data_IF_412318922077
#
_entry.id   IF_412318922077
#
_cell.length_a   1.000
_cell.length_b   1.000
_cell.length_c   1.000
_cell.angle_alpha   90.00
_cell.angle_beta   90.00
_cell.angle_gamma   90.00
#
_symmetry.space_group_name_H-M   'P 1'
#
loop_
_entity.id
_entity.type
_entity.pdbx_description
1 polymer ?
#
# COMPACT_ATOMS: atom_id res chain seq x y z
N UNK A 1 11.63 -12.19 -0.21
CA UNK A 1 10.37 -11.43 0.00
C UNK A 1 8.92 -13.00 -0.54
N UNK A 2 7.68 -12.67 -0.03
CA UNK A 2 6.52 -13.86 -0.03
C UNK A 2 5.51 -13.26 -0.87
N UNK A 3 4.78 -13.52 -2.06
CA UNK A 3 3.23 -13.44 -2.38
C UNK A 3 2.54 -12.91 -1.41
N UNK A 4 2.42 -13.26 -0.02
CA UNK A 4 1.41 -13.02 0.97
C UNK A 4 1.81 -11.63 1.65
N UNK A 5 3.11 -11.01 1.32
CA UNK A 5 3.41 -9.46 1.51
C UNK A 5 2.95 -8.38 0.51
N UNK A 6 3.08 -8.97 -0.68
CA UNK A 6 2.12 -7.73 -1.60
C UNK A 6 0.96 -7.77 -1.83
N UNK A 7 -0.04 -9.09 -0.98
CA UNK A 7 -1.51 -9.12 -0.89
C UNK A 7 -1.62 -7.88 0.61
N UNK A 8 -0.92 -8.43 1.34
CA UNK A 8 -0.99 -7.71 2.63
C UNK A 8 -1.19 -6.33 2.39
N UNK A 9 0.05 -5.30 1.92
CA UNK A 9 0.35 -4.62 1.41
C UNK A 9 -0.95 -3.35 0.64
N UNK A 10 -1.30 -4.03 0.12
CA UNK A 10 -2.59 -3.85 -1.00
C UNK A 10 -3.65 -3.74 -0.69
N UNK A 11 -4.13 -4.93 0.44
CA UNK A 11 -5.05 -4.83 1.34
C UNK A 11 -5.06 -3.65 2.05
N UNK A 12 -3.87 -3.48 2.62
CA UNK A 12 -3.81 -2.51 4.02
C UNK A 12 -3.86 -1.03 3.02
N UNK A 13 -3.56 -0.76 1.87
CA UNK A 13 -3.49 0.22 1.14
C UNK A 13 -4.78 0.70 0.78
N UNK A 14 -5.59 -0.23 0.61
CA UNK A 14 -7.49 0.06 0.31
C UNK A 14 -7.89 0.80 0.99
N UNK A 15 -7.92 -0.41 2.15
CA UNK A 15 -8.63 -0.14 3.44
C UNK A 15 -8.17 1.42 4.28
N UNK A 16 -6.78 2.08 4.15
CA UNK A 16 -6.23 3.53 4.65
C UNK A 16 -7.30 4.42 3.99
N UNK A 17 -7.32 4.14 2.64
CA UNK A 17 -8.31 5.25 1.61
C UNK A 17 -9.65 5.08 1.79
N UNK A 18 -10.55 4.34 1.93
CA UNK A 18 -11.79 3.55 2.77
C UNK A 18 -11.70 4.52 3.82
N UNK A 19 -10.55 4.29 4.74
CA UNK A 19 -11.22 4.94 6.14
C UNK A 19 -10.50 6.40 6.11
N UNK A 20 -10.17 7.14 5.13
CA UNK A 20 -9.78 8.49 4.86
C UNK A 20 -11.38 9.14 4.19
N UNK A 21 -11.86 8.14 3.30
CA UNK A 21 -13.24 8.57 2.80
C UNK A 21 -14.21 8.60 3.73
N UNK A 22 -14.51 7.88 4.67
CA UNK A 22 -15.15 7.71 5.71
C UNK A 22 -15.20 8.38 6.62
N UNK A 23 -13.88 9.07 7.09
CA UNK A 23 -13.54 9.87 8.17
C UNK A 23 -14.05 11.60 7.97
N UNK A 24 -14.67 12.31 8.69
CA UNK A 24 -14.97 13.75 8.73
C UNK A 24 -13.49 15.04 9.73
N UNK A 25 -12.77 13.52 10.39
CA UNK A 25 -11.45 14.64 10.83
C UNK A 25 -10.82 14.69 9.58
N UNK A 26 -10.35 15.76 9.70
CA UNK A 26 -9.22 16.48 8.63
C UNK A 26 -7.94 15.71 9.10
N UNK A 27 -7.70 15.69 10.29
CA UNK A 27 -6.33 14.80 10.88
C UNK A 27 -6.31 13.71 10.66
N UNK A 28 -7.23 12.74 11.12
CA UNK A 28 -7.21 11.34 10.56
C UNK A 28 -7.12 11.02 9.32
N UNK A 29 -8.06 11.98 8.32
CA UNK A 29 -7.94 11.81 7.25
C UNK A 29 -6.47 11.97 6.47
N UNK A 30 -5.65 12.98 6.97
CA UNK A 30 -4.62 12.48 6.64
C UNK A 30 -3.69 11.84 7.02
N UNK A 31 -3.71 11.25 8.13
CA UNK A 31 -3.20 10.63 8.49
C UNK A 31 -2.88 9.35 7.72
N UNK A 32 -4.68 8.62 7.19
CA UNK A 32 -4.79 7.49 6.58
C UNK A 32 -3.90 7.54 5.34
N UNK A 33 -4.19 8.99 4.69
CA UNK A 33 -3.82 8.99 3.06
C UNK A 33 -2.05 8.77 3.45
N UNK A 34 -1.45 9.37 3.99
CA UNK A 34 -0.19 9.25 4.55
C UNK A 34 0.03 7.41 4.73
N UNK A 35 -0.14 6.80 5.15
CA UNK A 35 -0.44 5.69 5.32
C UNK A 35 -0.98 4.85 4.53
N UNK A 36 -1.80 5.22 3.58
CA UNK A 36 -1.98 4.39 2.11
C UNK A 36 -0.75 5.02 1.05
N UNK A 37 -0.45 5.97 1.13
CA UNK A 37 1.27 6.33 0.54
C UNK A 37 2.23 5.46 0.95
N UNK A 38 2.78 5.57 1.84
CA UNK A 38 3.58 4.46 2.21
C UNK A 38 3.45 2.92 2.36
N UNK A 39 2.29 2.52 1.83
CA UNK A 39 1.85 1.10 1.44
C UNK A 39 2.06 0.92 -0.30
N UNK A 40 1.62 2.25 -0.96
CA UNK A 40 1.79 2.13 -2.23
C UNK A 40 3.42 1.82 -2.46
N UNK A 41 4.54 2.82 -1.47
CA UNK A 41 5.82 2.96 -1.84
C UNK A 41 6.27 1.37 -1.21
N UNK A 42 6.01 1.08 -0.99
CA UNK A 42 6.41 -0.98 -0.36
C UNK A 42 5.82 -1.49 -1.44
N UNK A 43 4.75 -1.38 -1.97
CA UNK A 43 4.12 -2.16 -3.49
C UNK A 43 5.25 -1.94 -4.26
N UNK A 44 5.48 -0.66 -4.53
CA UNK A 44 6.60 -0.30 -5.57
C UNK A 44 8.22 -0.88 -5.42
N UNK A 45 8.47 -0.59 -4.49
CA UNK A 45 9.58 -0.92 -3.85
C UNK A 45 9.80 -2.73 -4.02
N UNK A 46 8.98 -3.66 -3.72
CA UNK A 46 8.40 -4.56 -3.93
C UNK A 46 8.68 -5.03 -5.67
N UNK A 47 8.07 -4.35 -5.97
CA UNK A 47 7.95 -4.94 -7.83
C UNK A 47 9.11 -4.06 -8.66
N UNK A 48 10.01 -3.39 -8.03
CA UNK A 48 11.27 -2.89 -8.61
C UNK A 48 12.17 -4.10 -7.87
N UNK A 49 12.30 -4.65 -6.73
CA UNK A 49 12.79 -5.37 -5.83
C UNK A 49 12.81 -6.69 -6.84
N UNK A 50 11.71 -7.12 -7.40
CA UNK A 50 11.17 -8.25 -8.10
C UNK A 50 11.59 -8.00 -9.09
N UNK A 51 12.76 -7.96 -9.99
CA UNK A 51 13.35 -8.41 -11.40
C UNK A 51 12.34 -9.56 -12.25
N UNK A 52 11.47 -9.44 -13.01
CA UNK A 52 11.21 -10.17 -13.81
C UNK A 52 12.19 -12.02 -13.85
N UNK A 53 11.86 -12.87 -12.95
CA UNK A 53 12.49 -14.29 -13.14
C UNK A 53 11.89 -14.68 -14.20
N UNK A 54 11.31 -14.23 -15.56
CA UNK A 54 11.04 -14.64 -16.38
C UNK A 54 11.61 -14.30 -17.85
N UNK A 55 12.76 -14.43 -18.36
CA UNK A 55 13.88 -15.10 -19.39
C UNK A 55 14.48 -15.75 -19.06
N UNK A 56 14.08 -16.65 -19.25
CA UNK A 56 14.77 -17.92 -19.35
C UNK A 56 14.54 -18.39 -20.99
#
# INVERSE_FOLDING_TARGET
MSHPDIEYYRRREQQERDSAERTDDHGARRIHLEMAERYSRRLNEIGIAMPSAAQA
#
